data_IF_549360520271
#
_entry.id   IF_549360520271
#
_cell.length_a   1.000
_cell.length_b   1.000
_cell.length_c   1.000
_cell.angle_alpha   90.00
_cell.angle_beta   90.00
_cell.angle_gamma   90.00
#
_symmetry.space_group_name_H-M   'P 1'
#
loop_
_entity.id
_entity.type
_entity.pdbx_description
1 polymer ?
#
# COMPACT_ATOMS: atom_id res chain seq x y z
N UNK A 1 -20.66 -4.89 41.64
CA UNK A 1 -21.19 -4.93 40.29
C UNK A 1 -20.21 -5.82 39.63
N UNK A 2 -20.95 -6.60 38.63
CA UNK A 2 -20.26 -8.38 38.12
C UNK A 2 -20.44 -7.21 36.62
N UNK A 3 -18.59 -7.27 36.16
CA UNK A 3 -18.04 -7.49 34.98
C UNK A 3 -18.38 -8.86 34.65
N UNK A 4 -19.58 -9.19 33.72
CA UNK A 4 -20.25 -10.36 33.34
C UNK A 4 -19.28 -10.01 31.58
N UNK A 5 -17.99 -10.26 31.65
CA UNK A 5 -17.42 -10.63 30.33
C UNK A 5 -17.70 -11.76 29.97
N UNK A 6 -18.66 -12.20 28.81
CA UNK A 6 -19.06 -13.26 28.14
C UNK A 6 -18.07 -12.65 27.01
N UNK A 7 -16.62 -13.73 27.08
CA UNK A 7 -15.90 -13.93 26.15
C UNK A 7 -16.55 -15.11 25.04
N UNK A 8 -17.10 -14.62 24.03
CA UNK A 8 -17.81 -15.73 22.86
C UNK A 8 -16.42 -16.42 22.41
N UNK A 9 -16.63 -17.71 23.31
CA UNK A 9 -15.64 -18.77 23.06
C UNK A 9 -16.15 -19.57 21.74
N UNK A 10 -15.95 -19.23 20.40
CA UNK A 10 -16.30 -19.55 19.21
C UNK A 10 -15.69 -20.85 19.18
N UNK A 11 -15.08 -21.57 19.76
CA UNK A 11 -14.66 -23.07 19.95
C UNK A 11 -14.75 -23.43 18.57
N UNK A 12 -13.61 -23.34 17.76
CA UNK A 12 -13.77 -24.22 16.31
C UNK A 12 -12.91 -25.52 16.77
N UNK A 13 -13.41 -26.27 17.33
CA UNK A 13 -13.39 -27.68 17.45
C UNK A 13 -14.13 -28.68 16.23
N UNK A 14 -13.50 -29.26 15.78
CA UNK A 14 -13.92 -29.77 14.79
C UNK A 14 -13.48 -31.96 14.76
N UNK A 15 -13.78 -33.10 15.05
CA UNK A 15 -13.40 -34.00 15.69
C UNK A 15 -12.18 -34.30 16.63
N UNK A 16 -12.71 -33.24 17.49
CA UNK A 16 -11.63 -33.33 18.29
C UNK A 16 -9.95 -32.78 18.81
N UNK A 17 -10.40 -31.95 17.29
CA UNK A 17 -9.04 -31.00 17.17
C UNK A 17 -9.54 -29.26 17.40
N UNK A 18 -8.88 -29.03 17.87
CA UNK A 18 -9.11 -27.03 18.07
C UNK A 18 -8.20 -26.80 17.05
N UNK A 19 -8.86 -25.73 16.47
CA UNK A 19 -8.35 -25.05 15.35
C UNK A 19 -8.16 -23.77 16.00
N UNK A 20 -7.34 -23.27 15.32
CA UNK A 20 -6.74 -21.71 15.46
C UNK A 20 -7.28 -20.24 14.95
N UNK A 21 -8.01 -21.00 14.04
CA UNK A 21 -8.62 -20.06 12.42
C UNK A 21 -10.17 -20.56 12.25
N UNK A 22 -11.29 -20.23 11.97
CA UNK A 22 -12.40 -20.54 12.09
C UNK A 22 -12.13 -21.22 10.72
N UNK A 23 -11.09 -20.40 9.68
CA UNK A 23 -11.19 -21.18 8.35
C UNK A 23 -10.52 -22.52 8.16
N UNK A 24 -9.90 -22.79 9.46
CA UNK A 24 -9.15 -24.20 9.17
C UNK A 24 -10.16 -25.04 9.53
N UNK A 25 -11.04 -24.44 10.89
CA UNK A 25 -11.99 -25.42 10.91
C UNK A 25 -13.03 -25.96 9.97
N UNK A 26 -13.35 -25.00 9.34
CA UNK A 26 -14.38 -25.05 8.13
C UNK A 26 -13.34 -26.26 7.09
N UNK A 27 -12.07 -26.10 6.74
CA UNK A 27 -11.59 -27.22 5.78
C UNK A 27 -11.35 -28.04 6.62
N UNK A 28 -11.51 -28.26 7.68
CA UNK A 28 -11.51 -29.51 8.64
C UNK A 28 -12.74 -30.33 8.56
N UNK A 29 -13.90 -29.28 8.53
CA UNK A 29 -15.34 -29.80 8.45
C UNK A 29 -15.45 -30.72 6.69
N UNK A 30 -14.87 -30.01 5.83
CA UNK A 30 -15.22 -30.12 4.34
C UNK A 30 -14.27 -31.55 4.50
N UNK A 31 -13.23 -31.73 4.83
CA UNK A 31 -11.85 -32.56 4.86
C UNK A 31 -13.02 -33.95 5.17
N UNK A 32 -13.59 -33.45 6.56
CA UNK A 32 -14.47 -34.79 7.34
C UNK A 32 -15.82 -35.67 6.38
N UNK A 33 -16.01 -34.22 5.58
CA UNK A 33 -16.59 -34.58 4.99
C UNK A 33 -16.71 -35.72 3.53
N UNK A 34 -15.76 -35.06 3.06
CA UNK A 34 -15.17 -35.88 1.76
C UNK A 34 -14.83 -37.17 2.08
N UNK A 35 -14.07 -37.67 3.43
CA UNK A 35 -13.83 -38.55 4.24
C UNK A 35 -15.17 -39.92 4.25
N UNK A 36 -16.23 -39.01 4.88
CA UNK A 36 -17.13 -40.09 4.92
C UNK A 36 -17.72 -40.54 3.91
N UNK A 37 -17.53 -39.62 2.23
CA UNK A 37 -18.20 -40.22 1.06
C UNK A 37 -16.72 -41.25 0.68
N UNK A 38 -15.54 -41.30 1.06
CA UNK A 38 -14.51 -42.08 0.24
C UNK A 38 -14.86 -43.02 0.88
N UNK A 39 -15.02 -43.45 2.63
CA UNK A 39 -15.21 -44.52 3.47
C UNK A 39 -15.70 -45.45 2.96
N UNK A 40 -17.35 -44.98 2.74
CA UNK A 40 -18.66 -45.77 2.30
C UNK A 40 -18.05 -46.56 1.19
N UNK A 41 -17.20 -45.91 -0.15
CA UNK A 41 -16.61 -46.71 -0.77
C UNK A 41 -15.86 -47.47 -0.80
N UNK A 42 -14.64 -46.98 0.28
CA UNK A 42 -13.26 -47.79 1.02
C UNK A 42 -13.76 -49.23 1.58
N UNK A 43 -14.81 -49.20 2.26
CA UNK A 43 -15.17 -50.40 3.31
C UNK A 43 -15.39 -52.01 2.21
N UNK A 44 -16.18 -51.57 0.89
CA UNK A 44 -15.70 -52.72 0.10
C UNK A 44 -15.21 -53.13 -0.96
N UNK A 45 -13.96 -52.04 -0.80
CA UNK A 45 -12.91 -52.47 -1.62
C UNK A 45 -12.19 -53.16 -2.02
N UNK A 46 -11.10 -53.99 -2.97
CA UNK A 46 -10.19 -54.71 -2.61
C UNK A 46 -8.56 -53.75 -2.13
N UNK A 47 -7.88 -54.62 -2.13
CA UNK A 47 -6.43 -53.53 -1.29
C UNK A 47 -5.79 -52.83 -2.50
N UNK A 48 -5.86 -53.30 -3.36
CA UNK A 48 -5.56 -52.85 -5.07
C UNK A 48 -5.92 -51.47 -4.83
N UNK A 49 -7.28 -51.49 -5.08
CA UNK A 49 -8.56 -50.02 -5.25
C UNK A 49 -8.26 -49.17 -3.70
N UNK A 50 -8.09 -49.69 -2.96
CA UNK A 50 -7.36 -48.65 -1.42
C UNK A 50 -6.71 -47.89 -1.88
N UNK A 51 -5.27 -48.75 -2.16
CA UNK A 51 -4.36 -47.82 -2.83
C UNK A 51 -4.56 -47.05 -4.13
N UNK A 52 -5.19 -47.17 -4.69
CA UNK A 52 -5.67 -46.37 -6.12
C UNK A 52 -6.26 -44.68 -5.44
N UNK A 53 -6.95 -45.08 -4.27
CA UNK A 53 -8.03 -43.97 -3.24
C UNK A 53 -6.59 -43.28 -2.70
N UNK A 54 -5.77 -44.16 -2.15
CA UNK A 54 -4.67 -43.38 -1.38
C UNK A 54 -3.69 -42.56 -2.13
N UNK A 55 -3.37 -43.19 -3.14
CA UNK A 55 -2.74 -42.37 -4.25
C UNK A 55 -3.13 -41.15 -5.07
N UNK A 56 -4.08 -41.10 -5.19
CA UNK A 56 -4.85 -40.61 -6.04
C UNK A 56 -5.48 -38.99 -4.95
N UNK A 57 -5.72 -39.70 -4.05
CA UNK A 57 -5.91 -38.49 -2.55
C UNK A 57 -4.87 -37.75 -2.55
N UNK A 58 -3.86 -38.56 -2.69
CA UNK A 58 -2.21 -37.45 -2.27
C UNK A 58 -1.70 -36.70 -3.26
N UNK A 59 -1.85 -37.53 -4.59
CA UNK A 59 -1.83 -36.71 -6.14
C UNK A 59 -2.92 -35.48 -6.17
N UNK A 60 -3.95 -35.27 -5.99
CA UNK A 60 -4.81 -34.61 -6.33
C UNK A 60 -4.94 -33.66 -5.05
N UNK A 61 -4.32 -33.51 -3.65
CA UNK A 61 -3.98 -32.75 -2.51
C UNK A 61 -5.68 -32.43 -1.83
N UNK A 62 -6.33 -33.85 -2.03
CA UNK A 62 -7.61 -33.57 -1.35
C UNK A 62 -8.31 -33.22 -0.30
N UNK A 63 -6.99 -33.76 0.47
CA UNK A 63 -6.87 -33.39 1.88
C UNK A 63 -5.74 -31.78 2.64
N UNK A 64 -6.31 -31.36 3.43
CA UNK A 64 -4.99 -30.12 4.18
C UNK A 64 -4.81 -30.02 5.46
N UNK A 65 -5.77 -30.93 5.88
CA UNK A 65 -6.16 -30.71 7.54
C UNK A 65 -5.38 -31.76 8.82
N UNK A 66 -5.30 -31.98 9.85
CA UNK A 66 -4.90 -32.90 10.30
C UNK A 66 -5.98 -34.46 10.32
N UNK A 67 -7.17 -33.96 10.23
CA UNK A 67 -8.12 -34.75 10.17
C UNK A 67 -7.75 -35.86 8.88
N UNK A 68 -7.72 -34.72 7.87
CA UNK A 68 -7.09 -35.64 6.80
C UNK A 68 -6.32 -36.42 6.46
N UNK A 69 -5.15 -36.09 6.88
CA UNK A 69 -3.77 -36.67 7.04
C UNK A 69 -4.01 -38.02 8.12
N UNK A 70 -4.73 -37.55 9.06
CA UNK A 70 -5.23 -39.02 10.02
C UNK A 70 -5.98 -40.37 9.24
N UNK A 71 -6.42 -40.19 8.08
CA UNK A 71 -7.57 -40.79 7.48
C UNK A 71 -6.70 -41.53 6.15
N UNK A 72 -5.78 -40.39 5.20
CA UNK A 72 -4.48 -40.95 4.47
C UNK A 72 -3.70 -42.13 5.69
N UNK A 73 -3.15 -42.00 6.74
CA UNK A 73 -2.57 -42.64 7.52
C UNK A 73 -3.11 -43.89 8.13
N UNK A 74 -4.45 -43.95 7.90
CA UNK A 74 -5.49 -45.26 8.31
C UNK A 74 -5.33 -45.93 7.37
N UNK A 75 -5.37 -45.48 5.69
CA UNK A 75 -5.37 -46.16 4.92
C UNK A 75 -3.94 -46.84 4.23
N UNK A 76 -3.12 -45.88 4.78
CA UNK A 76 -1.50 -46.46 4.53
C UNK A 76 -1.24 -47.94 5.26
N UNK A 77 -1.69 -47.48 6.85
CA UNK A 77 -1.52 -48.69 8.16
C UNK A 77 -2.58 -49.77 6.94
N UNK A 78 -3.37 -49.79 6.31
CA UNK A 78 -4.41 -51.07 6.13
C UNK A 78 -3.59 -51.52 4.88
N UNK A 79 -3.00 -50.59 4.31
CA UNK A 79 -2.22 -51.63 2.72
C UNK A 79 -1.29 -51.98 3.49
N UNK A 80 -0.39 -51.40 4.43
CA UNK A 80 1.24 -52.43 5.11
C UNK A 80 -0.15 -53.80 5.67
N UNK A 81 -0.73 -53.96 6.50
CA UNK A 81 -1.47 -55.03 6.65
C UNK A 81 -1.85 -55.84 5.67
N UNK A 82 -2.07 -55.37 4.87
CA UNK A 82 -2.22 -56.53 3.44
C UNK A 82 -1.20 -56.90 2.79
N UNK A 83 -0.34 -56.68 3.27
CA UNK A 83 0.88 -56.88 2.45
C UNK A 83 1.93 -56.48 1.42
N UNK A 84 1.30 -54.41 1.30
CA UNK A 84 2.55 -53.71 0.49
C UNK A 84 4.08 -53.12 1.33
N UNK A 85 4.89 -52.73 0.46
CA UNK A 85 5.86 -52.44 1.27
C UNK A 85 5.91 -50.80 1.37
N UNK A 86 6.88 -50.43 2.54
CA UNK A 86 6.87 -48.77 2.34
C UNK A 86 7.39 -48.35 1.03
N UNK A 87 8.30 -49.10 0.48
CA UNK A 87 9.17 -48.65 -1.03
C UNK A 87 7.30 -48.76 -2.21
N UNK A 88 6.74 -49.41 -1.78
CA UNK A 88 5.60 -48.73 -2.89
C UNK A 88 4.33 -48.18 -2.45
N UNK A 89 4.67 -47.38 -1.57
CA UNK A 89 3.47 -46.36 -0.63
C UNK A 89 3.97 -45.05 -0.73
N UNK A 90 3.39 -43.95 -1.95
CA UNK A 90 3.93 -42.95 -1.55
C UNK A 90 3.89 -41.75 -0.47
N UNK A 91 4.94 -41.58 0.31
CA UNK A 91 4.64 -41.09 1.58
C UNK A 91 3.35 -39.71 1.86
N UNK A 92 2.81 -39.55 2.73
CA UNK A 92 1.82 -38.42 3.13
C UNK A 92 2.99 -37.45 2.53
N UNK A 93 2.47 -36.12 2.09
CA UNK A 93 3.16 -34.64 2.51
C UNK A 93 2.68 -33.88 2.98
N UNK A 94 3.59 -33.34 3.99
CA UNK A 94 3.47 -32.24 5.00
C UNK A 94 3.68 -30.95 4.70
N UNK A 95 2.71 -30.50 3.85
CA UNK A 95 2.90 -28.76 3.88
C UNK A 95 3.16 -27.91 4.98
N UNK A 96 3.21 -28.23 6.22
CA UNK A 96 2.88 -27.19 7.44
C UNK A 96 4.74 -27.67 7.46
N UNK A 97 5.31 -26.53 8.19
CA UNK A 97 6.52 -26.48 8.95
C UNK A 97 5.93 -26.60 10.49
N UNK A 98 6.70 -27.62 10.83
CA UNK A 98 6.18 -27.90 12.10
C UNK A 98 7.55 -27.27 13.41
N UNK A 99 8.47 -26.62 12.61
CA UNK A 99 9.90 -25.13 13.42
C UNK A 99 8.49 -24.56 14.32
N UNK A 100 8.58 -24.91 15.46
CA UNK A 100 8.03 -23.59 16.48
C UNK A 100 8.89 -22.64 16.31
N UNK A 101 9.50 -21.79 15.58
CA UNK A 101 10.21 -20.08 15.44
C UNK A 101 9.86 -20.29 17.28
N UNK A 102 10.74 -20.19 18.44
CA UNK A 102 11.07 -20.08 19.28
C UNK A 102 11.28 -17.93 18.88
N UNK A 103 10.43 -17.08 19.49
CA UNK A 103 10.80 -15.83 19.25
C UNK A 103 12.86 -15.71 19.84
N UNK A 104 13.17 -16.57 20.11
CA UNK A 104 14.88 -16.83 20.86
C UNK A 104 15.60 -17.11 19.50
N UNK A 105 14.88 -18.14 18.60
CA UNK A 105 15.89 -19.07 17.65
C UNK A 105 15.81 -17.82 16.53
N UNK A 106 15.41 -16.74 16.41
CA UNK A 106 15.36 -15.22 15.45
C UNK A 106 16.34 -14.72 15.88
N UNK A 107 16.67 -14.50 17.11
CA UNK A 107 17.76 -13.80 17.75
C UNK A 107 19.17 -14.35 16.93
N UNK A 108 19.09 -15.47 16.92
CA UNK A 108 20.53 -16.66 16.38
C UNK A 108 20.84 -16.59 14.90
N UNK A 109 19.12 -16.44 14.13
CA UNK A 109 19.57 -16.99 12.60
C UNK A 109 19.83 -16.10 12.09
N UNK A 110 19.40 -14.73 12.56
CA UNK A 110 19.81 -13.42 11.62
C UNK A 110 21.22 -13.31 11.53
N UNK A 111 22.21 -14.27 12.16
CA UNK A 111 23.66 -14.44 11.68
C UNK A 111 24.09 -15.40 10.89
N UNK A 112 22.82 -16.35 10.24
CA UNK A 112 23.21 -17.08 9.29
C UNK A 112 22.55 -17.03 7.74
N UNK A 113 21.80 -15.63 7.65
CA UNK A 113 21.79 -15.57 5.96
C UNK A 113 23.12 -14.84 6.01
N UNK A 114 23.41 -15.61 4.71
CA UNK A 114 24.65 -15.93 3.83
C UNK A 114 24.44 -14.45 3.13
N UNK A 115 24.99 -13.31 3.11
CA UNK A 115 24.29 -12.05 2.04
C UNK A 115 24.60 -12.60 0.76
N UNK A 116 23.19 -13.66 -0.52
CA UNK A 116 23.61 -13.51 -1.53
C UNK A 116 23.83 -12.44 -2.01
N UNK A 117 25.21 -12.86 -3.28
CA UNK A 117 25.50 -11.91 -3.32
C UNK A 117 24.93 -11.10 -4.56
N UNK A 118 24.49 -10.21 -4.05
CA UNK A 118 23.45 -8.61 -4.21
C UNK A 118 24.82 -7.86 -4.94
N UNK A 119 24.92 -8.03 -6.13
CA UNK A 119 26.29 -7.12 -6.87
C UNK A 119 25.91 -5.92 -6.18
N UNK A 120 27.03 -5.02 -4.98
CA UNK A 120 27.22 -4.01 -4.51
C UNK A 120 26.74 -3.07 -4.68
N UNK A 121 27.26 -2.69 -6.62
CA UNK A 121 27.20 -1.49 -7.58
C UNK A 121 26.01 -1.02 -7.57
N UNK A 122 24.97 -1.61 -7.57
CA UNK A 122 23.51 -1.29 -7.24
C UNK A 122 23.26 -0.42 -5.97
N UNK A 123 23.50 -0.82 -4.93
CA UNK A 123 22.75 0.12 -4.09
C UNK A 123 23.92 1.23 -3.84
N UNK A 124 25.10 1.57 -4.06
CA UNK A 124 26.28 2.46 -4.15
C UNK A 124 26.44 3.36 -5.17
N UNK A 125 25.61 2.63 -6.18
CA UNK A 125 25.16 4.15 -7.12
C UNK A 125 23.93 4.93 -7.39
N UNK A 126 22.73 3.86 -6.45
CA UNK A 126 21.68 4.37 -6.18
C UNK A 126 21.36 5.88 -6.08
N UNK A 127 22.16 5.91 -4.73
CA UNK A 127 22.49 7.34 -3.72
C UNK A 127 23.41 8.34 -4.61
N UNK A 128 24.17 7.67 -5.35
CA UNK A 128 24.79 8.72 -6.01
C UNK A 128 24.60 9.70 -6.93
N UNK A 129 23.29 8.60 -8.10
CA UNK A 129 22.55 8.64 -8.88
C UNK A 129 21.60 9.68 -8.51
N UNK A 130 20.92 9.38 -7.39
CA UNK A 130 20.01 10.28 -6.79
C UNK A 130 20.04 11.53 -6.15
N UNK A 131 21.50 11.86 -6.06
CA UNK A 131 22.27 13.47 -5.33
C UNK A 131 22.69 14.14 -6.65
N UNK A 132 22.85 13.47 -7.93
CA UNK A 132 23.25 13.79 -8.80
C UNK A 132 22.11 14.48 -9.36
N UNK A 133 21.08 14.05 -9.56
CA UNK A 133 19.69 14.64 -9.94
C UNK A 133 19.34 15.49 -9.54
N UNK A 134 19.13 15.71 -8.04
CA UNK A 134 19.07 16.50 -6.78
C UNK A 134 19.96 17.95 -7.10
N UNK A 135 21.11 17.49 -7.89
CA UNK A 135 21.87 18.75 -8.16
C UNK A 135 21.56 19.60 -9.53
N UNK A 136 21.47 18.56 -10.35
CA UNK A 136 20.75 18.91 -11.90
C UNK A 136 19.77 19.63 -11.61
N UNK A 137 18.59 19.63 -10.89
CA UNK A 137 17.62 20.37 -10.14
C UNK A 137 18.16 21.80 -9.60
N UNK A 138 18.67 21.91 -8.45
CA UNK A 138 18.97 22.55 -8.19
C UNK A 138 19.88 24.47 -9.23
N UNK A 139 20.43 23.15 -10.24
CA UNK A 139 21.44 24.18 -11.15
C UNK A 139 20.54 24.59 -12.25
N UNK A 140 19.25 23.72 -12.41
CA UNK A 140 18.10 24.58 -13.64
C UNK A 140 17.24 25.74 -13.20
N UNK A 141 17.26 25.68 -11.36
CA UNK A 141 16.52 26.31 -10.79
C UNK A 141 17.38 27.82 -10.37
N UNK A 142 18.84 27.64 -10.81
CA UNK A 142 19.53 28.60 -10.82
C UNK A 142 19.71 29.16 -11.94
N UNK A 143 19.67 28.29 -13.24
CA UNK A 143 19.89 28.95 -13.89
C UNK A 143 18.42 29.73 -14.61
N UNK A 144 17.34 29.46 -14.59
CA UNK A 144 15.91 29.76 -14.54
C UNK A 144 16.12 31.26 -13.57
N UNK A 145 16.83 31.47 -12.70
CA UNK A 145 16.76 32.55 -11.69
C UNK A 145 17.68 33.63 -12.16
N UNK A 146 18.84 32.97 -13.22
CA UNK A 146 19.67 33.75 -13.84
C UNK A 146 19.91 34.41 -15.21
N UNK A 147 18.76 33.31 -15.91
CA UNK A 147 18.52 34.14 -17.33
C UNK A 147 17.11 34.16 -16.94
N UNK A 148 16.53 34.06 -16.19
CA UNK A 148 15.06 34.78 -16.21
C UNK A 148 15.50 36.09 -15.20
N UNK A 149 15.35 36.84 -15.87
CA UNK A 149 14.60 38.11 -15.90
C UNK A 149 13.32 37.89 -15.64
N UNK A 150 12.95 38.88 -13.89
CA UNK A 150 11.66 38.17 -14.05
C UNK A 150 10.68 39.14 -14.52
N UNK A 151 10.64 38.58 -16.05
CA UNK A 151 9.70 39.36 -16.65
C UNK A 151 8.12 39.81 -16.00
N UNK A 152 7.83 39.60 -15.42
CA UNK A 152 6.91 40.18 -14.59
C UNK A 152 6.89 40.94 -13.39
N UNK A 153 8.16 41.58 -12.98
CA UNK A 153 8.41 42.80 -12.10
C UNK A 153 8.31 44.00 -12.38
N UNK A 154 9.51 43.89 -13.08
CA UNK A 154 10.45 45.08 -14.10
C UNK A 154 9.46 45.82 -14.95
N UNK A 155 8.49 44.84 -15.66
CA UNK A 155 7.49 45.56 -16.86
C UNK A 155 6.11 45.64 -16.17
N UNK A 156 5.99 45.03 -14.81
CA UNK A 156 4.54 45.88 -13.77
C UNK A 156 4.54 47.17 -13.81
N UNK A 157 6.05 47.35 -12.93
CA UNK A 157 6.39 48.77 -12.64
C UNK A 157 6.60 49.52 -13.66
N UNK A 158 7.54 49.49 -14.66
CA UNK A 158 6.94 50.44 -16.25
C UNK A 158 6.24 50.39 -16.64
N UNK A 159 5.10 49.69 -16.84
CA UNK A 159 3.62 49.89 -17.79
C UNK A 159 2.88 50.50 -16.61
N UNK A 160 2.61 50.38 -15.00
CA UNK A 160 2.15 51.44 -14.25
C UNK A 160 2.78 52.62 -14.29
N UNK A 161 3.30 52.78 -14.35
CA UNK A 161 4.55 54.03 -14.01
C UNK A 161 4.01 55.00 -15.34
N UNK A 162 4.06 54.29 -16.90
CA UNK A 162 4.00 54.99 -17.60
C UNK A 162 2.29 55.12 -18.10
N UNK A 163 1.39 54.41 -16.85
CA UNK A 163 0.15 54.66 -16.96
C UNK A 163 -0.26 55.85 -16.19
N UNK A 164 0.45 55.83 -14.97
CA UNK A 164 0.50 57.34 -14.11
C UNK A 164 1.15 58.75 -14.70
N UNK A 165 2.02 58.51 -15.30
CA UNK A 165 2.61 60.11 -16.43
C UNK A 165 1.55 59.95 -17.75
N UNK A 166 0.90 58.94 -18.54
CA UNK A 166 -0.33 58.88 -19.35
C UNK A 166 -1.43 59.58 -18.46
N UNK A 167 -1.81 59.54 -17.54
CA UNK A 167 -2.88 59.99 -16.95
C UNK A 167 -3.35 61.37 -16.32
N UNK A 168 -1.84 61.60 -15.84
CA UNK A 168 -1.40 63.58 -15.73
C UNK A 168 -1.44 63.90 -17.06
N UNK A 169 -0.99 64.09 -17.84
CA UNK A 169 -0.78 64.28 -19.15
C UNK A 169 -2.54 64.19 -19.22
N UNK A 170 -3.07 63.89 -19.73
CA UNK A 170 -4.67 63.43 -20.14
C UNK A 170 -5.27 64.44 -18.77
N UNK A 171 -5.12 64.53 -17.75
CA UNK A 171 -5.79 65.37 -16.19
C UNK A 171 -5.17 66.60 -17.00
N UNK A 172 -4.01 67.43 -17.11
CA UNK A 172 -3.09 68.70 -17.49
C UNK A 172 -4.21 69.31 -18.71
N UNK A 173 -4.23 68.10 -19.48
CA UNK A 173 -4.62 68.88 -21.10
C UNK A 173 -6.51 68.82 -20.59
N UNK A 174 -6.99 68.24 -19.84
CA UNK A 174 -8.59 68.63 -19.57
C UNK A 174 -8.44 69.74 -18.65
N UNK A 175 -7.46 69.86 -17.81
CA UNK A 175 -8.00 71.23 -16.76
C UNK A 175 -7.64 72.16 -17.57
N UNK A 176 -6.62 72.36 -18.54
CA UNK A 176 -6.25 73.45 -19.83
C UNK A 176 -7.78 73.62 -20.12
N UNK A 177 -8.19 72.65 -20.84
CA UNK A 177 -9.24 72.73 -21.85
C UNK A 177 -10.22 73.37 -20.82
N UNK A 178 -10.90 72.82 -19.42
CA UNK A 178 -11.81 73.28 -18.71
C UNK A 178 -11.19 75.21 -18.34
N UNK A 179 -9.79 75.19 -17.84
CA UNK A 179 -9.55 76.91 -17.78
C UNK A 179 -9.83 77.62 -18.81
N UNK A 180 -9.33 76.91 -20.22
CA UNK A 180 -9.58 77.79 -21.22
C UNK A 180 -11.21 78.22 -21.87
N UNK A 181 -11.93 77.17 -21.21
CA UNK A 181 -13.60 76.82 -21.39
C UNK A 181 -14.09 78.09 -20.47
N UNK A 182 -13.86 78.34 -19.10
CA UNK A 182 -14.00 78.92 -18.27
C UNK A 182 -13.64 80.62 -18.45
N UNK A 183 -12.31 80.48 -18.93
CA UNK A 183 -12.08 82.24 -19.22
C UNK A 183 -12.54 82.93 -20.72
N UNK A 184 -13.17 81.77 -21.26
CA UNK A 184 -13.89 82.22 -22.56
C UNK A 184 -15.36 82.68 -22.16
N UNK A 185 -15.56 82.05 -21.23
CA UNK A 185 -16.97 82.27 -20.83
C UNK A 185 -17.49 83.00 -19.35
N UNK A 186 -16.35 83.48 -19.36
CA UNK A 186 -16.05 84.66 -18.11
C UNK A 186 -16.68 84.13 -16.56
N UNK A 187 -16.22 83.22 -16.43
CA UNK A 187 -16.49 82.73 -15.38
C UNK A 187 -15.33 82.12 -14.35
N UNK A 188 -15.01 83.25 -13.31
CA UNK A 188 -14.28 82.93 -12.41
C UNK A 188 -14.65 81.82 -11.33
N UNK A 189 -13.41 81.05 -11.11
CA UNK A 189 -13.25 79.78 -10.55
C UNK A 189 -13.60 80.15 -9.25
N UNK A 190 -15.06 78.72 -8.03
CA UNK A 190 -15.20 79.37 -6.71
C UNK A 190 -14.13 78.45 -6.10
N UNK A 191 -13.00 79.99 -6.06
CA UNK A 191 -11.52 79.01 -4.72
C UNK A 191 -12.13 79.47 -3.44
N UNK A 192 -13.47 78.39 -2.63
CA UNK A 192 -13.25 78.70 -1.41
C UNK A 192 -14.23 77.61 -1.08
N UNK A 193 -14.31 76.45 -1.04
CA UNK A 193 -14.49 75.17 -0.47
C UNK A 193 -13.95 74.16 0.54
N UNK A 194 -13.02 74.23 0.63
CA UNK A 194 -11.86 73.36 1.36
C UNK A 194 -11.09 74.24 2.14
N UNK A 195 -11.68 75.48 3.15
CA UNK A 195 -10.84 75.88 4.28
C UNK A 195 -11.89 75.37 5.28
N UNK A 196 -11.45 74.12 6.59
CA UNK A 196 -12.17 74.73 7.77
C UNK A 196 -13.13 73.10 8.00
N UNK A 197 -12.12 71.63 8.10
CA UNK A 197 -12.55 71.05 9.50
C UNK A 197 -11.69 70.56 9.89
N UNK A 198 -11.44 71.39 11.06
CA UNK A 198 -10.31 71.13 12.49
C UNK A 198 -9.45 70.82 12.38
N UNK A 199 -8.68 72.23 12.88
CA UNK A 199 -7.35 71.57 14.25
C UNK A 199 -8.57 71.63 15.83
N UNK A 200 -8.22 70.34 16.40
CA UNK A 200 -8.24 70.47 17.53
C UNK A 200 -7.39 68.61 18.07
#
# INVERSE_FOLDING_TARGET
>A
MAADGKNGNDSYIVCGFDFMSENDAQKAEMDLSKIKVLQTRVKASRPNDIKAVYEKSIENKIFKTPIGWGYLYGLRDQLLQSGFTEDDLIPIPINVSMTRHSAMENLTVKQRIKPEKKNPEFGRIFPIVLNVVLAILVIVMFLIAASGENDNIINYKRNVTNRFSAWEQELTERERKVREAEKNLGIESPEGYYEDTESN
#
